data_IF_030505977407
#
_entry.id   IF_030505977407
#
_cell.length_a   1.000
_cell.length_b   1.000
_cell.length_c   1.000
_cell.angle_alpha   90.00
_cell.angle_beta   90.00
_cell.angle_gamma   90.00
#
_symmetry.space_group_name_H-M   'P 1'
#
loop_
_entity.id
_entity.type
_entity.pdbx_description
1 polymer ?
#
# COMPACT_ATOMS: atom_id res chain seq x y z
N UNK A 1 2.71 1.56 10.72
CA UNK A 1 1.60 2.39 10.94
C UNK A 1 2.26 3.83 10.31
N UNK A 2 3.64 4.38 10.34
CA UNK A 2 3.61 5.56 10.19
C UNK A 2 3.69 5.49 8.56
N UNK A 3 3.49 4.43 7.64
CA UNK A 3 3.45 4.10 6.06
C UNK A 3 2.11 4.74 5.76
N UNK A 4 0.89 4.36 6.22
CA UNK A 4 -0.72 4.65 6.36
C UNK A 4 -0.77 5.87 6.74
N UNK A 5 -0.39 5.95 7.91
CA UNK A 5 -0.30 7.60 8.00
C UNK A 5 0.00 8.79 7.78
N UNK A 6 1.29 8.41 7.13
CA UNK A 6 2.01 9.74 5.58
C UNK A 6 1.13 9.42 4.79
N UNK A 7 0.70 8.00 4.11
CA UNK A 7 0.04 8.37 2.82
C UNK A 7 -1.13 9.07 3.01
N UNK A 8 -2.16 9.02 4.35
CA UNK A 8 -3.35 9.09 4.15
C UNK A 8 -3.72 10.91 5.03
N UNK A 9 -2.70 11.34 6.05
CA UNK A 9 -2.95 12.74 6.74
C UNK A 9 -2.72 13.59 5.44
N UNK A 10 -2.51 13.81 4.10
CA UNK A 10 -2.40 14.62 2.93
C UNK A 10 -3.64 14.76 2.81
N UNK A 11 -4.91 13.88 3.03
CA UNK A 11 -6.07 14.10 2.58
C UNK A 11 -7.01 15.54 3.66
N UNK A 12 -6.55 15.53 4.93
CA UNK A 12 -7.22 16.63 5.59
C UNK A 12 -6.37 17.80 5.38
N UNK A 13 -5.26 17.63 4.73
CA UNK A 13 -4.47 19.41 4.54
C UNK A 13 -5.13 19.93 2.73
N UNK A 14 -5.50 18.90 2.00
CA UNK A 14 -6.15 18.99 0.57
C UNK A 14 -6.75 20.74 0.31
N UNK A 15 -8.00 20.64 1.37
CA UNK A 15 -8.84 21.52 1.02
C UNK A 15 -8.21 22.93 1.25
N UNK A 16 -7.29 23.26 1.94
CA UNK A 16 -6.52 23.91 2.71
C UNK A 16 -5.19 24.37 1.95
N UNK A 17 -4.47 23.42 1.21
CA UNK A 17 -3.46 23.74 0.19
C UNK A 17 -4.16 23.84 -0.89
N UNK A 18 -5.35 23.98 -1.23
CA UNK A 18 -6.10 24.81 -2.58
C UNK A 18 -5.78 26.03 -2.32
N UNK A 19 -6.64 26.37 -1.23
CA UNK A 19 -6.35 28.14 -0.92
C UNK A 19 -5.10 28.82 -0.78
N UNK A 20 -3.84 28.16 -0.04
CA UNK A 20 -2.87 28.63 0.69
C UNK A 20 -1.93 28.28 -0.84
N UNK A 21 -1.68 27.51 -1.47
CA UNK A 21 -1.00 27.83 -2.52
C UNK A 21 -1.61 27.91 -4.10
N UNK A 22 -3.05 28.58 -3.82
CA UNK A 22 -3.74 29.50 -5.47
C UNK A 22 -3.97 28.11 -6.21
N UNK A 23 -4.30 27.25 -5.91
CA UNK A 23 -4.32 25.97 -6.73
C UNK A 23 -5.70 26.09 -7.41
N UNK A 24 -6.82 26.80 -7.44
CA UNK A 24 -8.24 26.36 -7.95
C UNK A 24 -8.47 26.55 -9.77
N UNK A 25 -7.02 27.03 -9.80
CA UNK A 25 -7.18 27.43 -11.81
C UNK A 25 -6.78 25.49 -12.07
N UNK A 26 -7.41 25.69 -13.92
CA UNK A 26 -6.73 24.73 -14.03
C UNK A 26 -5.70 23.77 -14.12
N UNK A 27 -4.27 24.99 -14.15
CA UNK A 27 -3.35 24.31 -14.18
C UNK A 27 -2.71 24.38 -12.79
N UNK A 28 -3.49 24.35 -11.68
CA UNK A 28 -3.50 24.43 -10.22
C UNK A 28 -3.70 22.72 -9.89
N UNK A 29 -4.72 22.35 -10.91
CA UNK A 29 -4.82 20.73 -10.62
C UNK A 29 -4.08 20.26 -10.48
N UNK A 30 -3.29 20.10 -11.56
CA UNK A 30 -2.41 19.41 -11.87
C UNK A 30 -1.36 19.34 -10.57
N UNK A 31 -1.22 20.84 -10.27
CA UNK A 31 -0.10 21.06 -8.91
C UNK A 31 -0.62 20.33 -7.82
N UNK A 32 -2.03 20.27 -7.81
CA UNK A 32 -2.45 19.73 -6.51
C UNK A 32 -2.59 18.23 -7.13
N UNK A 33 -2.64 17.67 -7.90
CA UNK A 33 -1.71 16.91 -8.07
C UNK A 33 -0.74 15.79 -7.78
N UNK A 34 0.06 17.05 -8.30
CA UNK A 34 1.57 17.01 -7.64
C UNK A 34 1.70 16.71 -5.81
N UNK A 35 1.06 18.04 -5.10
CA UNK A 35 1.06 17.72 -4.18
C UNK A 35 1.01 16.10 -3.33
N UNK A 36 -0.28 15.69 -3.69
CA UNK A 36 -0.53 14.65 -3.00
C UNK A 36 0.48 13.54 -3.50
N UNK A 37 0.53 13.24 -5.18
CA UNK A 37 1.10 11.98 -5.69
C UNK A 37 2.99 12.22 -5.58
N UNK A 38 3.34 13.48 -4.86
CA UNK A 38 4.60 13.71 -4.48
C UNK A 38 5.16 12.23 -3.97
N UNK A 39 4.67 11.88 -2.61
CA UNK A 39 5.10 10.83 -1.83
C UNK A 39 4.99 9.36 -2.75
N UNK A 40 3.92 9.29 -3.77
CA UNK A 40 4.06 7.93 -3.72
C UNK A 40 5.33 7.89 -5.12
N UNK A 41 5.53 8.89 -5.56
CA UNK A 41 7.10 9.26 -6.72
C UNK A 41 7.79 9.14 -5.72
N UNK A 42 8.22 9.32 -4.17
CA UNK A 42 9.06 9.27 -3.52
C UNK A 42 9.50 7.99 -3.19
N UNK A 43 8.21 7.18 -2.73
CA UNK A 43 7.81 6.01 -2.68
C UNK A 43 8.79 4.97 -3.49
N UNK A 44 8.20 5.35 -4.64
CA UNK A 44 9.05 4.04 -5.85
C UNK A 44 10.63 4.47 -5.23
N UNK A 45 11.32 5.32 -5.94
CA UNK A 45 12.43 5.34 -5.28
C UNK A 45 12.81 5.03 -4.29
N UNK A 46 12.43 5.49 -3.32
CA UNK A 46 12.96 4.71 -1.67
C UNK A 46 12.57 3.20 -1.85
N UNK A 47 11.93 2.62 -2.12
CA UNK A 47 11.28 0.68 -2.74
C UNK A 47 12.53 0.89 -3.71
N UNK A 48 13.29 0.91 -4.51
CA UNK A 48 13.86 0.74 -5.62
C UNK A 48 15.35 1.01 -4.75
N UNK A 49 15.84 1.23 -3.93
CA UNK A 49 16.97 1.66 -3.31
C UNK A 49 16.91 0.60 -2.04
N UNK A 50 15.54 0.26 -1.35
CA UNK A 50 15.77 -0.40 -0.27
C UNK A 50 16.79 -1.44 0.15
N UNK A 51 16.60 -2.79 -0.53
CA UNK A 51 16.98 -3.88 -0.76
C UNK A 51 18.57 -3.34 -1.04
N UNK A 52 19.36 -2.89 -1.58
CA UNK A 52 20.94 -2.50 -1.70
C UNK A 52 21.29 -1.95 -0.56
N UNK A 53 20.67 -0.92 0.09
CA UNK A 53 20.65 -0.08 1.37
C UNK A 53 20.66 -0.76 2.79
N UNK A 54 19.36 -1.89 2.85
CA UNK A 54 19.75 -2.88 3.51
C UNK A 54 20.21 -4.02 4.12
N UNK A 55 20.85 -4.19 2.30
CA UNK A 55 21.93 -5.10 2.08
C UNK A 55 23.30 -4.50 2.92
N UNK A 56 23.28 -3.06 2.08
CA UNK A 56 24.54 -2.57 2.70
C UNK A 56 24.96 -2.33 4.23
N UNK A 57 24.11 -1.75 4.76
CA UNK A 57 24.06 -1.21 6.12
C UNK A 57 23.39 -1.71 7.13
N UNK A 58 22.34 -2.87 6.87
CA UNK A 58 21.81 -3.69 7.97
C UNK A 58 20.27 -3.22 7.48
N UNK A 59 19.11 -3.47 8.39
CA UNK A 59 17.64 -4.09 7.93
C UNK A 59 17.65 -2.41 9.41
N UNK A 60 18.22 -2.57 10.27
CA UNK A 60 18.07 -1.61 11.40
C UNK A 60 18.25 -0.38 10.93
N UNK A 61 19.64 -0.35 10.30
CA UNK A 61 20.15 1.43 10.07
C UNK A 61 19.61 2.01 8.92
N UNK A 62 18.63 0.66 7.89
CA UNK A 62 17.87 1.47 7.08
C UNK A 62 16.40 1.66 7.67
N UNK A 63 16.30 1.04 8.60
CA UNK A 63 14.80 1.76 9.68
C UNK A 63 14.92 3.05 10.72
N UNK A 64 15.81 3.17 10.79
CA UNK A 64 16.67 3.96 11.89
C UNK A 64 16.49 5.21 10.59
N UNK A 65 17.37 4.93 9.33
CA UNK A 65 17.16 6.41 8.06
C UNK A 65 15.48 7.31 7.90
N UNK A 66 14.67 5.75 7.69
CA UNK A 66 13.44 6.33 7.62
C UNK A 66 12.91 6.87 8.21
N UNK A 67 13.27 6.85 10.20
CA UNK A 67 12.58 7.09 10.74
C UNK A 67 12.90 8.46 10.91
N UNK A 68 13.82 8.84 10.82
CA UNK A 68 14.60 10.35 10.33
C UNK A 68 14.20 11.09 9.67
N UNK A 69 14.21 10.28 8.14
CA UNK A 69 13.79 11.14 6.90
C UNK A 69 11.73 11.48 6.91
N UNK A 70 11.09 10.44 8.01
CA UNK A 70 9.94 10.68 8.41
C UNK A 70 9.59 11.78 9.09
N UNK A 71 10.44 12.17 9.80
CA UNK A 71 10.21 13.49 11.13
C UNK A 71 10.70 14.33 10.16
N UNK A 72 11.76 14.53 9.22
CA UNK A 72 12.14 15.78 8.80
C UNK A 72 11.37 16.19 7.74
N UNK A 73 10.78 14.82 6.63
CA UNK A 73 9.72 15.32 6.02
C UNK A 73 8.38 16.07 6.60
N UNK A 74 7.88 15.21 7.59
CA UNK A 74 6.36 15.96 8.33
C UNK A 74 6.93 17.16 8.79
N UNK A 75 7.62 17.58 9.61
CA UNK A 75 8.38 19.01 10.11
C UNK A 75 8.86 19.88 8.73
N UNK A 76 8.85 19.63 7.90
CA UNK A 76 9.63 20.52 6.50
C UNK A 76 7.87 20.91 5.83
N UNK A 77 7.28 19.93 5.95
CA UNK A 77 6.14 19.67 5.21
C UNK A 77 4.96 21.11 5.69
N UNK A 78 4.79 20.65 7.42
CA UNK A 78 4.33 21.41 8.02
C UNK A 78 4.82 23.02 8.14
N UNK A 79 6.03 23.17 8.34
CA UNK A 79 6.44 24.62 7.63
C UNK A 79 6.88 25.00 6.69
N UNK A 80 6.40 24.76 5.81
CA UNK A 80 6.90 24.85 4.04
C UNK A 80 5.86 26.09 3.91
N UNK A 81 6.56 27.58 3.62
CA UNK A 81 5.88 28.67 2.94
C UNK A 81 6.04 28.78 1.54
N UNK A 82 6.41 27.65 0.51
CA UNK A 82 7.08 27.64 -0.42
C UNK A 82 6.56 26.36 -1.45
N UNK A 83 5.61 26.13 -2.46
CA UNK A 83 5.46 24.61 -2.97
C UNK A 83 6.43 23.86 -3.53
N UNK A 84 7.66 24.62 -3.84
CA UNK A 84 8.67 23.53 -4.37
C UNK A 84 8.84 22.57 -3.01
N UNK A 85 9.38 23.34 -1.94
CA UNK A 85 9.62 23.17 -0.37
C UNK A 85 9.19 22.20 -0.28
N UNK A 86 7.73 21.77 -0.11
CA UNK A 86 6.18 21.04 0.46
C UNK A 86 6.72 19.85 -0.29
N UNK A 87 6.60 19.92 -2.06
CA UNK A 87 6.88 19.09 -2.95
C UNK A 87 8.24 18.46 -2.50
N UNK A 88 9.46 18.94 -2.55
CA UNK A 88 10.70 18.04 -1.53
C UNK A 88 10.33 17.45 -0.39
N UNK A 89 9.59 17.81 0.72
CA UNK A 89 9.34 17.29 1.65
C UNK A 89 8.40 16.17 1.37
N UNK A 90 7.57 16.51 0.79
CA UNK A 90 6.88 14.93 0.31
C UNK A 90 7.46 13.88 0.27
N UNK A 91 8.10 14.29 -0.87
CA UNK A 91 9.41 13.38 -1.76
C UNK A 91 10.40 12.26 -0.80
N UNK A 92 10.84 13.34 0.09
CA UNK A 92 11.36 12.79 0.98
C UNK A 92 10.70 11.77 1.65
N UNK A 93 9.56 11.77 2.37
CA UNK A 93 8.28 11.39 3.06
C UNK A 93 8.33 10.31 2.17
N UNK A 94 8.30 9.87 1.09
CA UNK A 94 8.27 8.62 -0.05
C UNK A 94 9.40 8.12 0.16
N UNK A 95 10.45 8.43 0.16
CA UNK A 95 11.90 7.34 -0.19
C UNK A 95 11.61 6.99 1.45
N UNK A 96 10.74 6.97 2.83
CA UNK A 96 10.75 6.52 3.88
C UNK A 96 9.90 5.81 3.99
N UNK A 97 8.78 5.85 3.01
CA UNK A 97 7.84 5.39 3.13
C UNK A 97 7.99 3.84 2.24
N UNK A 98 8.63 4.25 1.27
CA UNK A 98 9.34 2.94 0.18
C UNK A 98 10.33 2.39 0.66
N UNK A 99 10.96 2.78 1.44
CA UNK A 99 12.27 2.17 2.07
C UNK A 99 11.97 0.86 3.21
N UNK A 100 10.60 1.73 4.19
CA UNK A 100 9.95 1.39 5.11
C UNK A 100 9.23 -0.09 4.78
N UNK A 101 8.14 -0.02 3.96
CA UNK A 101 7.43 -0.62 3.71
C UNK A 101 7.93 -2.18 2.69
N UNK A 102 9.62 -1.80 2.35
CA UNK A 102 9.92 -2.80 2.37
C UNK A 102 10.34 -3.43 2.89
N UNK A 103 11.62 -2.90 3.99
CA UNK A 103 12.42 -2.96 4.88
C UNK A 103 11.71 -3.86 6.21
N UNK A 104 10.83 -3.63 6.37
CA UNK A 104 9.95 -3.37 8.11
C UNK A 104 9.85 -5.21 8.33
N UNK A 105 8.69 -5.55 6.82
CA UNK A 105 8.37 -7.19 6.72
C UNK A 105 9.67 -8.04 6.89
N UNK A 106 10.62 -7.64 5.69
CA UNK A 106 11.84 -8.47 5.73
C UNK A 106 12.72 -8.50 7.39
N UNK A 107 12.48 -7.35 7.93
CA UNK A 107 13.08 -7.83 9.35
C UNK A 107 12.50 -8.08 10.44
N UNK A 108 11.27 -8.10 10.12
CA UNK A 108 9.90 -8.85 11.06
C UNK A 108 10.37 -10.39 10.97
N UNK A 109 10.52 -10.62 9.63
CA UNK A 109 10.75 -12.30 9.50
C UNK A 109 12.11 -12.71 9.61
N UNK A 110 13.35 -11.84 9.50
CA UNK A 110 14.31 -12.32 9.77
C UNK A 110 14.43 -12.82 11.46
N UNK A 111 14.12 -11.82 12.64
CA UNK A 111 13.85 -12.22 13.89
C UNK A 111 12.97 -13.01 14.17
N UNK A 112 11.89 -12.66 13.46
CA UNK A 112 10.37 -13.66 14.55
C UNK A 112 10.95 -15.02 14.39
N UNK A 113 10.22 -15.84 15.52
CA UNK A 113 10.49 -17.31 15.38
C UNK A 113 9.18 -18.10 14.64
N UNK A 114 9.88 -19.29 13.73
CA UNK A 114 9.04 -19.62 12.69
C UNK A 114 7.81 -19.51 12.96
N UNK A 115 7.38 -20.06 14.34
CA UNK A 115 5.95 -20.78 14.73
C UNK A 115 4.59 -19.09 14.28
N UNK A 116 5.71 -17.75 14.95
CA UNK A 116 5.17 -16.45 15.01
C UNK A 116 5.21 -15.50 14.20
N UNK A 117 6.13 -16.15 12.64
CA UNK A 117 6.51 -15.37 11.44
C UNK A 117 5.34 -14.83 10.78
N UNK A 118 4.08 -15.35 10.17
CA UNK A 118 3.87 -15.30 9.81
C UNK A 118 2.49 -14.18 9.99
N UNK A 119 1.96 -14.44 11.70
CA UNK A 119 1.50 -13.75 11.93
C UNK A 119 2.04 -12.31 12.44
N UNK A 120 2.99 -12.10 12.75
CA UNK A 120 3.80 -10.68 13.20
C UNK A 120 4.13 -10.37 11.52
N UNK A 121 4.41 -10.46 10.57
CA UNK A 121 4.41 -9.89 9.22
C UNK A 121 2.73 -9.30 9.16
N UNK A 122 1.75 -10.46 9.36
CA UNK A 122 0.11 -9.79 8.92
C UNK A 122 -0.12 -8.76 9.92
N UNK A 123 0.58 -8.71 11.14
CA UNK A 123 0.49 -7.51 12.04
C UNK A 123 0.86 -6.12 11.33
N UNK A 124 1.97 -6.27 10.76
CA UNK A 124 2.39 -5.27 9.63
C UNK A 124 1.89 -4.90 8.84
N UNK A 125 0.61 -5.39 8.63
CA UNK A 125 0.10 -4.91 7.03
C UNK A 125 -1.32 -4.28 7.98
N UNK A 126 -1.70 -4.64 9.03
CA UNK A 126 -2.99 -4.28 10.21
C UNK A 126 -2.43 -2.61 10.33
N UNK A 127 -1.07 -2.74 10.85
CA UNK A 127 -0.61 -1.10 11.43
C UNK A 127 -0.97 -0.39 10.41
N UNK A 128 -0.50 -0.94 9.14
CA UNK A 128 -0.85 0.02 7.87
C UNK A 128 -2.30 0.76 7.81
N UNK A 129 -3.25 0.34 8.04
CA UNK A 129 -4.28 -0.01 7.85
C UNK A 129 -5.09 0.59 9.33
N UNK A 130 -4.47 0.54 10.22
CA UNK A 130 -5.04 1.39 11.34
C UNK A 130 -4.11 2.96 11.32
N UNK A 131 -2.84 3.01 10.72
CA UNK A 131 -2.12 4.07 10.46
C UNK A 131 -3.07 5.00 9.52
N UNK A 132 -3.63 4.74 8.19
CA UNK A 132 -4.91 5.10 7.46
C UNK A 132 -5.69 5.53 8.28
N UNK A 133 -6.46 4.47 9.33
CA UNK A 133 -7.54 5.27 10.11
C UNK A 133 -7.45 6.42 11.41
N UNK A 134 -6.35 6.31 11.66
CA UNK A 134 -5.96 7.75 12.87
C UNK A 134 -5.10 8.38 12.16
N UNK A 135 -5.27 8.28 10.48
CA UNK A 135 -4.76 9.88 10.41
C UNK A 135 -6.23 10.38 9.69
N UNK A 136 -6.95 9.65 9.49
CA UNK A 136 -8.17 10.97 9.44
C UNK A 136 -9.21 11.02 11.10
N UNK A 137 -8.79 10.00 11.92
CA UNK A 137 -8.73 10.95 13.38
C UNK A 137 -7.97 11.88 13.76
N UNK A 138 -7.01 12.06 13.41
CA UNK A 138 -5.94 12.84 13.56
C UNK A 138 -6.42 14.71 12.83
N UNK A 139 -6.70 14.82 11.49
CA UNK A 139 -7.07 15.57 10.56
C UNK A 139 -8.24 15.83 11.11
N UNK A 140 -9.57 15.44 11.76
CA UNK A 140 -10.61 15.64 12.00
C UNK A 140 -10.78 16.50 13.67
N UNK A 141 -9.88 15.33 14.68
CA UNK A 141 -9.52 16.75 15.55
C UNK A 141 -8.83 18.21 15.66
N UNK A 142 -7.95 18.07 14.54
CA UNK A 142 -7.02 18.86 14.37
C UNK A 142 -7.55 20.23 13.54
N UNK A 143 -8.78 19.75 13.13
CA UNK A 143 -9.64 20.81 11.76
C UNK A 143 -10.28 22.10 12.72
N UNK A 144 -9.86 21.92 14.07
CA UNK A 144 -10.37 23.25 15.09
C UNK A 144 -9.30 23.78 15.15
N UNK A 145 -8.10 24.00 14.54
CA UNK A 145 -7.07 24.85 14.62
C UNK A 145 -7.35 25.95 13.60
N UNK A 146 -8.02 26.28 12.81
CA UNK A 146 -8.39 27.11 12.22
C UNK A 146 -7.69 27.13 10.97
N UNK A 147 -7.06 28.05 9.88
CA UNK A 147 -6.75 28.22 8.61
C UNK A 147 -5.02 27.54 8.35
N UNK A 148 -4.47 27.62 9.82
CA UNK A 148 -3.39 26.95 9.90
C UNK A 148 -3.20 25.18 10.35
N UNK A 149 -4.83 24.43 10.32
CA UNK A 149 -4.83 23.31 10.56
C UNK A 149 -3.84 22.24 10.12
N UNK A 150 -3.91 22.25 8.59
CA UNK A 150 -2.97 21.53 7.62
C UNK A 150 -1.71 21.61 8.20
N UNK A 151 -0.96 22.98 8.62
CA UNK A 151 0.31 22.58 9.66
C UNK A 151 0.75 21.34 9.96
N UNK A 152 -0.48 21.97 11.02
CA UNK A 152 -0.86 20.96 12.40
C UNK A 152 -0.81 19.09 11.95
N UNK A 153 -1.77 19.38 11.02
CA UNK A 153 -2.30 17.79 10.60
C UNK A 153 -0.45 17.02 9.53
N UNK A 154 0.03 17.78 9.01
CA UNK A 154 1.21 17.14 8.23
C UNK A 154 2.51 16.92 9.74
N UNK A 155 2.37 17.75 10.84
CA UNK A 155 3.14 18.39 11.45
C UNK A 155 3.07 16.83 12.77
N UNK A 156 1.51 16.62 13.20
CA UNK A 156 1.61 15.80 14.43
C UNK A 156 2.20 14.45 13.81
N UNK A 157 2.41 13.93 12.78
CA UNK A 157 3.03 12.95 12.44
C UNK A 157 5.00 12.71 13.00
N UNK A 158 5.27 13.53 13.28
CA UNK A 158 6.33 13.96 14.04
C UNK A 158 6.56 13.08 15.02
N UNK A 159 5.33 13.16 15.95
CA UNK A 159 5.22 12.62 17.68
C UNK A 159 5.51 10.79 17.19
N UNK A 160 4.59 10.31 16.20
CA UNK A 160 4.75 8.85 15.57
C UNK A 160 6.34 8.44 15.39
N UNK A 161 6.50 9.40 14.55
CA UNK A 161 8.27 9.05 13.95
C UNK A 161 8.90 9.31 14.77
N UNK A 162 8.96 10.09 15.86
CA UNK A 162 10.17 10.09 16.90
C UNK A 162 9.70 9.08 18.06
N UNK A 163 8.87 8.41 18.17
CA UNK A 163 8.28 7.32 18.94
C UNK A 163 9.12 6.06 18.16
N UNK A 164 9.09 6.11 16.69
CA UNK A 164 9.67 4.98 15.96
C UNK A 164 11.21 5.03 16.07
N UNK A 165 11.63 6.06 16.21
CA UNK A 165 13.48 6.30 16.21
C UNK A 165 13.64 5.68 17.29
N UNK A 166 12.95 6.60 18.20
CA UNK A 166 13.58 5.92 19.86
C UNK A 166 13.06 4.50 19.80
N UNK A 167 12.15 3.78 19.26
CA UNK A 167 11.93 2.33 20.00
C UNK A 167 12.96 1.87 18.86
N UNK A 168 13.34 2.16 17.48
CA UNK A 168 14.43 1.90 16.60
C UNK A 168 15.72 1.35 17.29
N UNK A 169 15.85 2.33 18.69
CA UNK A 169 17.76 2.57 19.15
C UNK A 169 17.51 1.07 20.22
N UNK A 170 16.30 0.70 20.24
CA UNK A 170 16.66 -0.57 21.30
C UNK A 170 16.84 -2.04 20.65
N UNK A 171 16.07 -1.88 19.44
CA UNK A 171 15.94 -2.87 18.68
C UNK A 171 17.12 -3.83 18.15
N UNK A 172 17.63 -4.83 18.37
CA UNK A 172 19.19 -5.40 17.37
C UNK A 172 18.71 -5.45 15.76
N UNK A 173 20.08 -5.46 15.51
CA UNK A 173 20.14 -5.82 14.21
C UNK A 173 19.63 -7.04 13.61
N UNK A 174 19.25 -7.52 12.53
CA UNK A 174 19.10 -8.44 11.91
C UNK A 174 20.11 -9.81 12.08
N UNK A 175 19.71 -10.76 12.88
CA UNK A 175 20.99 -11.95 12.89
C UNK A 175 20.96 -12.79 11.44
N UNK A 176 20.64 -12.47 10.82
CA UNK A 176 20.50 -12.87 9.29
C UNK A 176 21.36 -12.07 8.55
N UNK A 177 21.40 -11.07 8.66
CA UNK A 177 21.90 -9.85 8.07
C UNK A 177 24.02 -9.71 8.81
N UNK A 178 23.53 -10.35 10.08
CA UNK A 178 24.97 -10.35 10.40
C UNK A 178 25.78 -11.66 10.52
N UNK A 179 25.58 -12.64 10.10
CA UNK A 179 25.80 -13.90 9.95
C UNK A 179 26.76 -13.33 8.10
N UNK A 180 25.53 -12.70 7.33
CA UNK A 180 26.09 -12.24 6.17
C UNK A 180 27.44 -11.71 6.14
N UNK A 181 27.50 -10.78 7.15
CA UNK A 181 28.78 -10.02 7.77
C UNK A 181 29.76 -10.51 8.80
N UNK A 182 29.89 -11.77 9.01
CA UNK A 182 30.90 -12.90 9.73
C UNK A 182 30.59 -12.45 10.83
N UNK A 183 30.02 -11.73 11.44
CA UNK A 183 29.59 -11.00 12.78
C UNK A 183 28.59 -12.47 13.59
N UNK A 184 29.21 -13.58 13.72
CA UNK A 184 28.57 -14.61 14.40
C UNK A 184 28.19 -14.91 15.88
N UNK A 185 28.99 -14.14 16.41
CA UNK A 185 28.92 -13.78 17.75
C UNK A 185 27.52 -12.45 18.40
N UNK A 186 27.38 -11.47 17.30
CA UNK A 186 26.37 -11.24 17.64
C UNK A 186 25.26 -11.44 17.18
N UNK A 187 25.10 -12.22 15.99
CA UNK A 187 24.09 -12.90 15.71
C UNK A 187 23.28 -14.30 16.68
N UNK A 188 24.38 -14.93 17.36
CA UNK A 188 24.10 -15.97 18.52
C UNK A 188 23.35 -14.73 19.49
N UNK A 189 23.96 -13.88 19.57
CA UNK A 189 23.21 -12.82 21.37
C UNK A 189 21.79 -12.79 20.83
N UNK A 190 21.26 -12.25 19.87
CA UNK A 190 20.15 -11.47 19.23
C UNK A 190 19.31 -13.28 19.28
N UNK A 191 19.51 -13.92 18.67
CA UNK A 191 18.83 -15.22 18.50
C UNK A 191 18.70 -16.09 19.81
N UNK A 192 19.63 -15.82 20.46
CA UNK A 192 19.29 -16.56 22.06
C UNK A 192 18.17 -15.78 22.77
N UNK A 193 18.72 -14.26 22.76
CA UNK A 193 17.41 -13.43 23.37
C UNK A 193 16.23 -13.55 23.15
N UNK A 194 15.82 -13.97 21.85
CA UNK A 194 14.45 -13.95 21.39
C UNK A 194 14.16 -15.38 21.29
N UNK A 195 14.74 -16.27 21.28
CA UNK A 195 14.42 -18.03 20.63
C UNK A 195 15.24 -18.61 22.10
N UNK A 196 15.64 -18.61 22.81
CA UNK A 196 16.89 -19.48 23.46
C UNK A 196 17.91 -20.03 22.77
N UNK A 197 18.79 -20.55 23.49
CA UNK A 197 20.17 -21.15 23.28
C UNK A 197 20.35 -22.64 22.64
N UNK A 198 19.38 -23.06 22.20
CA UNK A 198 18.63 -24.49 21.42
C UNK A 198 18.52 -24.22 20.22
N UNK A 199 17.43 -23.52 20.10
CA UNK A 199 16.97 -22.82 18.92
C UNK A 199 17.78 -22.23 18.06
N UNK A 200 18.36 -21.17 18.84
CA UNK A 200 19.56 -20.36 18.06
C UNK A 200 20.54 -20.89 17.53
N UNK A 201 20.91 -22.13 17.76
CA UNK A 201 22.46 -22.93 17.03
C UNK A 201 21.38 -23.62 15.95
N UNK A 202 20.52 -24.27 16.18
CA UNK A 202 19.84 -24.52 14.65
C UNK A 202 19.51 -24.01 13.84
N UNK A 203 18.76 -22.71 14.33
CA UNK A 203 18.58 -21.40 13.01
C UNK A 203 19.82 -21.01 12.61
N UNK A 204 20.99 -21.00 13.35
CA UNK A 204 22.51 -20.50 12.55
C UNK A 204 22.83 -21.82 11.30
N UNK A 205 22.72 -22.78 11.84
CA UNK A 205 23.33 -24.34 11.06
C UNK A 205 22.13 -23.25 9.46
N UNK A 206 20.55 -23.43 10.06
CA UNK A 206 19.68 -23.79 8.64
C UNK A 206 20.04 -22.05 7.88
N UNK A 207 20.56 -21.00 8.59
CA UNK A 207 20.38 -19.96 8.01
C UNK A 207 22.06 -20.22 7.05
N UNK A 208 23.31 -20.37 7.94
CA UNK A 208 24.42 -20.43 6.97
C UNK A 208 24.12 -21.49 5.87
N UNK A 209 23.59 -22.72 6.21
CA UNK A 209 23.41 -23.64 4.78
C UNK A 209 22.47 -23.38 3.68
N UNK A 210 21.99 -21.91 3.88
CA UNK A 210 21.15 -21.20 2.92
C UNK A 210 21.81 -20.51 2.19
N UNK A 211 23.26 -19.86 2.45
CA UNK A 211 24.08 -18.87 1.99
C UNK A 211 24.98 -19.81 0.83
N UNK A 212 25.13 -21.01 0.95
CA UNK A 212 25.53 -22.15 0.22
C UNK A 212 24.69 -22.83 -0.67
N UNK A 213 22.96 -22.60 -0.83
CA UNK A 213 22.87 -22.80 -1.50
C UNK A 213 22.16 -21.69 -2.64
N UNK A 214 22.56 -20.77 -2.48
CA UNK A 214 22.06 -19.36 -2.92
C UNK A 214 23.18 -19.07 -4.52
N UNK A 215 23.78 -20.45 -5.09
CA UNK A 215 24.60 -20.65 -6.45
C UNK A 215 23.42 -20.26 -7.54
N UNK A 216 22.13 -19.90 -7.40
CA UNK A 216 21.40 -19.84 -8.89
C UNK A 216 20.06 -18.36 -8.67
N UNK A 217 20.67 -17.48 -8.49
CA UNK A 217 19.73 -16.20 -8.53
C UNK A 217 19.46 -16.38 -10.04
N UNK A 218 18.36 -16.56 -10.57
CA UNK A 218 17.35 -16.21 -11.42
C UNK A 218 17.70 -14.93 -12.18
N UNK A 219 18.45 -14.85 -13.23
CA UNK A 219 18.72 -13.34 -14.09
C UNK A 219 17.41 -13.10 -13.77
N UNK A 220 17.07 -11.37 -13.87
CA UNK A 220 16.16 -10.37 -14.11
C UNK A 220 15.15 -10.71 -15.63
N UNK A 221 16.12 -10.85 -16.50
CA UNK A 221 15.79 -11.02 -17.87
C UNK A 221 14.80 -12.51 -18.22
N UNK A 222 14.85 -13.94 -17.40
CA UNK A 222 14.27 -15.01 -17.28
C UNK A 222 13.06 -14.53 -16.59
N UNK A 223 12.76 -13.98 -15.93
CA UNK A 223 11.23 -13.09 -15.75
C UNK A 223 10.28 -13.46 -16.83
N UNK A 224 11.17 -12.80 -18.04
CA UNK A 224 10.58 -12.35 -19.23
C UNK A 224 10.76 -13.57 -20.34
N UNK A 225 11.13 -14.54 -20.05
CA UNK A 225 10.32 -15.58 -20.57
C UNK A 225 9.24 -15.58 -21.30
N UNK A 226 9.66 -16.72 -22.44
CA UNK A 226 7.50 -16.88 -23.00
C UNK A 226 7.08 -17.91 -22.02
N UNK A 227 7.56 -18.70 -21.60
CA UNK A 227 6.81 -19.40 -20.19
C UNK A 227 6.12 -18.59 -19.27
N UNK A 228 6.70 -17.61 -18.91
CA UNK A 228 5.77 -16.28 -17.50
C UNK A 228 5.08 -15.65 -18.23
N UNK A 229 4.84 -15.64 -19.67
CA UNK A 229 4.71 -13.94 -19.96
C UNK A 229 3.19 -14.10 -19.76
N UNK A 230 2.18 -15.06 -19.54
CA UNK A 230 0.98 -15.22 -19.13
C UNK A 230 0.96 -14.70 -17.64
N UNK A 231 1.54 -15.62 -16.82
CA UNK A 231 1.78 -14.81 -15.17
C UNK A 231 1.91 -13.15 -15.11
N UNK A 232 2.70 -12.77 -15.74
CA UNK A 232 3.38 -11.78 -15.56
C UNK A 232 2.03 -10.06 -16.22
N UNK A 233 1.74 -11.03 -17.34
CA UNK A 233 0.66 -10.11 -17.96
C UNK A 233 -0.64 -10.13 -16.64
N UNK A 234 -0.92 -11.52 -16.57
CA UNK A 234 -2.20 -11.28 -15.23
C UNK A 234 -1.52 -10.19 -13.92
N UNK A 235 -0.65 -10.44 -13.61
CA UNK A 235 -0.06 -9.89 -12.31
C UNK A 235 0.24 -8.71 -12.96
N UNK A 236 0.08 -7.80 -13.93
CA UNK A 236 0.16 -6.33 -14.27
C UNK A 236 -1.02 -6.25 -14.18
N UNK A 237 -1.98 -6.84 -14.95
CA UNK A 237 -3.31 -6.68 -15.01
C UNK A 237 -3.87 -6.65 -13.90
N UNK A 238 -4.07 -7.86 -12.85
CA UNK A 238 -4.46 -7.30 -11.41
C UNK A 238 -4.37 -5.96 -10.72
N UNK A 239 -2.53 -5.98 -10.95
CA UNK A 239 -2.16 -4.92 -10.09
C UNK A 239 -2.31 -2.95 -11.22
N UNK A 240 -2.63 -3.12 -11.64
CA UNK A 240 -3.66 -2.12 -12.63
C UNK A 240 -4.40 -1.98 -12.22
N UNK A 241 -5.46 -2.57 -12.17
CA UNK A 241 -6.95 -2.44 -11.75
C UNK A 241 -7.42 -2.67 -10.18
N UNK A 242 -6.30 -2.92 -9.74
CA UNK A 242 -6.28 -2.15 -8.07
C UNK A 242 -6.28 -0.97 -8.13
N UNK A 243 -5.14 -0.65 -8.78
CA UNK A 243 -4.90 0.90 -8.24
C UNK A 243 -5.81 1.68 -9.20
N UNK A 244 -6.29 1.64 -10.65
CA UNK A 244 -6.92 2.27 -11.96
C UNK A 244 -8.14 2.42 -11.55
N UNK A 245 -8.77 1.76 -10.48
CA UNK A 245 -10.38 1.65 -10.13
C UNK A 245 -9.86 3.14 -8.60
N UNK A 246 -9.05 3.61 -8.14
CA UNK A 246 -8.67 4.91 -7.56
C UNK A 246 -8.86 4.60 -6.39
N UNK A 247 -8.44 4.12 -5.57
CA UNK A 247 -8.23 3.65 -4.38
C UNK A 247 -7.43 4.89 -3.48
N UNK A 248 -6.68 4.87 -4.05
CA UNK A 248 -5.53 6.04 -3.06
C UNK A 248 -5.80 7.38 -3.51
N UNK A 249 -6.75 7.48 -4.96
CA UNK A 249 -6.87 8.94 -5.29
C UNK A 249 -8.25 9.26 -4.01
N UNK A 250 -9.37 8.15 -3.76
CA UNK A 250 -10.30 8.50 -3.14
C UNK A 250 -10.00 8.43 -1.75
N UNK A 251 -8.99 8.05 -1.28
CA UNK A 251 -8.47 7.89 0.32
C UNK A 251 -8.21 9.61 0.67
N UNK A 252 -6.87 9.49 -0.33
CA UNK A 252 -6.11 11.06 -0.06
C UNK A 252 -7.23 12.29 -0.12
N UNK A 253 -8.29 12.39 -1.05
CA UNK A 253 -8.59 13.52 -1.64
C UNK A 253 -9.98 13.22 -0.93
N UNK A 254 -10.37 12.58 0.16
CA UNK A 254 -11.89 11.82 0.94
C UNK A 254 -12.94 13.03 1.52
N UNK A 255 -11.94 13.66 2.43
CA UNK A 255 -13.25 15.40 2.87
C UNK A 255 -13.71 16.53 1.65
N UNK A 256 -12.74 16.25 0.62
CA UNK A 256 -12.32 16.82 -0.72
C UNK A 256 -13.95 16.20 -1.96
N UNK A 257 -13.50 15.07 -2.01
CA UNK A 257 -14.90 14.31 -2.82
C UNK A 257 -16.37 14.33 -1.90
N UNK A 258 -16.37 14.32 -0.15
CA UNK A 258 -17.65 14.33 0.44
C UNK A 258 -17.95 16.16 0.52
N UNK A 259 -17.08 17.12 0.32
CA UNK A 259 -17.53 18.50 0.49
C UNK A 259 -18.05 18.95 -1.31
N UNK A 260 -17.83 18.23 -1.90
CA UNK A 260 -18.46 18.46 -3.48
C UNK A 260 -19.69 17.45 -3.33
N UNK A 261 -19.86 16.59 -2.22
CA UNK A 261 -21.58 15.99 -2.51
C UNK A 261 -22.49 17.10 -1.58
N UNK A 262 -21.92 17.85 -1.37
CA UNK A 262 -22.71 18.95 -0.69
C UNK A 262 -22.69 19.20 1.04
N UNK A 263 -21.42 17.99 1.47
CA UNK A 263 -21.11 18.42 2.99
C UNK A 263 -20.55 19.09 3.49
N UNK A 264 -20.95 19.96 4.88
CA UNK A 264 -20.11 20.89 5.17
C UNK A 264 -18.88 19.89 5.44
N UNK A 265 -17.51 21.32 5.55
CA UNK A 265 -16.42 21.03 5.86
C UNK A 265 -16.17 19.83 7.36
N UNK A 266 -16.41 20.05 8.72
CA UNK A 266 -16.33 19.37 9.61
C UNK A 266 -17.52 17.89 9.49
N UNK A 267 -18.44 17.74 8.84
CA UNK A 267 -19.32 16.72 8.53
C UNK A 267 -18.72 15.59 7.31
N UNK A 268 -18.00 16.14 6.20
CA UNK A 268 -16.83 15.77 5.40
C UNK A 268 -15.75 14.97 5.89
N UNK A 269 -14.94 15.68 7.08
CA UNK A 269 -14.24 14.76 7.73
C UNK A 269 -14.41 13.85 8.99
N UNK A 270 -15.72 13.88 9.43
CA UNK A 270 -16.49 13.06 10.28
C UNK A 270 -16.78 11.56 9.47
N UNK A 271 -16.95 11.43 7.86
CA UNK A 271 -17.84 10.98 7.38
C UNK A 271 -16.33 10.07 6.61
N UNK A 272 -14.97 10.94 6.79
CA UNK A 272 -13.65 10.34 6.20
C UNK A 272 -13.22 9.41 7.11
N UNK A 273 -13.33 9.33 8.61
CA UNK A 273 -13.04 8.85 9.83
C UNK A 273 -13.91 7.49 9.65
N UNK A 274 -15.42 7.92 10.03
CA UNK A 274 -15.91 6.33 9.43
C UNK A 274 -15.72 5.36 8.10
N UNK A 275 -15.16 6.22 6.91
CA UNK A 275 -14.36 5.14 5.80
C UNK A 275 -13.11 4.74 6.78
N UNK A 276 -12.44 5.52 6.99
CA UNK A 276 -11.26 4.80 7.64
C UNK A 276 -11.78 3.61 8.99
N UNK A 277 -12.61 3.82 9.87
CA UNK A 277 -13.25 2.89 10.80
C UNK A 277 -13.94 1.29 9.53
N UNK A 278 -14.03 1.36 8.65
CA UNK A 278 -14.24 0.25 7.73
C UNK A 278 -13.65 -0.24 7.48
N UNK A 279 -12.41 0.23 6.78
CA UNK A 279 -11.44 0.09 6.28
C UNK A 279 -10.87 -0.92 7.19
N UNK A 280 -10.29 -0.44 8.70
CA UNK A 280 -9.80 -1.40 9.89
C UNK A 280 -10.92 -2.57 9.85
N UNK A 281 -11.89 -2.46 9.99
CA UNK A 281 -12.91 -3.49 9.88
C UNK A 281 -12.98 -5.16 9.00
N UNK A 282 -13.26 -4.15 7.42
CA UNK A 282 -13.04 -4.63 6.76
C UNK A 282 -11.43 -6.02 6.68
N UNK A 283 -10.15 -5.05 6.71
CA UNK A 283 -9.09 -5.37 7.11
C UNK A 283 -9.14 -7.40 7.76
N UNK A 284 -9.61 -6.98 8.99
CA UNK A 284 -10.26 -8.38 9.85
C UNK A 284 -10.93 -8.75 9.34
N UNK A 285 -12.27 -8.97 8.59
CA UNK A 285 -13.44 -9.68 8.11
C UNK A 285 -12.22 -10.29 6.68
N UNK A 286 -11.60 -9.77 5.76
CA UNK A 286 -10.60 -9.99 4.85
C UNK A 286 -9.55 -11.40 5.58
N UNK A 287 -9.03 -10.81 6.30
CA UNK A 287 -7.78 -12.17 6.93
C UNK A 287 -8.56 -13.27 7.70
N UNK A 288 -10.35 -13.13 8.14
CA UNK A 288 -10.24 -14.31 8.26
C UNK A 288 -11.67 -14.97 7.21
N UNK A 289 -11.87 -14.14 5.90
CA UNK A 289 -12.60 -14.69 4.80
C UNK A 289 -11.55 -15.64 3.83
N UNK A 290 -10.32 -14.85 3.86
CA UNK A 290 -9.42 -15.06 2.32
C UNK A 290 -8.87 -16.75 2.46
N UNK A 291 -9.45 -17.72 3.61
CA UNK A 291 -8.87 -18.71 3.57
C UNK A 291 -10.06 -19.79 3.66
N UNK A 292 -11.66 -19.27 3.65
CA UNK A 292 -12.55 -19.79 4.04
C UNK A 292 -13.04 -20.00 2.48
N UNK A 293 -13.25 -18.38 2.16
CA UNK A 293 -14.29 -18.43 0.41
C UNK A 293 -12.84 -18.42 -0.42
N UNK A 294 -11.85 -18.36 -0.53
CA UNK A 294 -10.57 -18.87 -1.73
C UNK A 294 -10.68 -17.30 -2.14
N UNK A 295 -9.69 -17.16 -3.00
CA UNK A 295 -9.28 -15.87 -3.80
C UNK A 295 -10.42 -15.57 -5.24
N UNK A 296 -10.47 -16.37 -5.55
CA UNK A 296 -11.00 -16.10 -6.80
C UNK A 296 -12.33 -15.49 -6.74
N UNK A 297 -13.33 -16.21 -6.04
CA UNK A 297 -14.86 -15.54 -5.49
C UNK A 297 -14.49 -14.26 -4.73
N UNK A 298 -13.85 -14.37 -3.57
CA UNK A 298 -13.23 -12.50 -3.15
C UNK A 298 -13.30 -11.79 -3.99
N UNK A 299 -11.83 -12.27 -4.95
CA UNK A 299 -11.96 -11.22 -5.97
C UNK A 299 -13.47 -10.74 -6.75
N UNK A 300 -13.87 -11.73 -7.28
CA UNK A 300 -15.13 -11.26 -8.30
C UNK A 300 -16.31 -10.66 -7.42
N UNK A 301 -16.32 -10.97 -6.13
CA UNK A 301 -17.55 -10.60 -5.64
C UNK A 301 -17.43 -9.23 -5.25
N UNK A 302 -15.69 -9.15 -4.65
CA UNK A 302 -15.04 -7.63 -4.25
C UNK A 302 -15.16 -6.87 -5.32
N UNK A 303 -14.76 -6.83 -6.31
CA UNK A 303 -14.65 -6.25 -7.99
C UNK A 303 -15.75 -5.88 -8.16
N UNK A 304 -16.83 -6.76 -8.52
CA UNK A 304 -18.26 -6.55 -8.86
C UNK A 304 -18.86 -5.31 -7.65
N UNK A 305 -18.71 -5.59 -6.45
CA UNK A 305 -19.09 -4.45 -5.35
C UNK A 305 -18.25 -3.11 -5.97
N UNK A 306 -17.30 -3.11 -5.53
CA UNK A 306 -16.66 -2.18 -6.13
C UNK A 306 -17.03 -1.15 -7.18
N UNK A 307 -17.23 -1.77 -8.10
CA UNK A 307 -17.79 -1.11 -9.60
C UNK A 307 -19.39 -0.99 -9.59
N UNK A 308 -20.27 -1.30 -8.74
CA UNK A 308 -21.16 -1.20 -8.77
C UNK A 308 -21.54 0.31 -7.35
N UNK A 309 -20.45 0.07 -6.71
CA UNK A 309 -20.53 1.49 -5.89
C UNK A 309 -19.83 3.04 -6.77
N UNK A 310 -18.69 2.70 -7.14
CA UNK A 310 -18.34 3.74 -8.16
C UNK A 310 -19.84 4.23 -9.15
N UNK A 311 -19.99 3.35 -9.27
CA UNK A 311 -21.28 3.73 -10.67
C UNK A 311 -22.00 4.37 -10.06
N UNK A 312 -22.55 3.66 -8.53
CA UNK A 312 -23.68 4.65 -7.73
C UNK A 312 -22.93 5.93 -7.03
N UNK A 313 -21.82 6.10 -7.34
CA UNK A 313 -21.05 7.17 -6.55
C UNK A 313 -21.36 8.28 -8.16
N UNK A 314 -21.50 7.98 -9.40
CA UNK A 314 -20.98 8.87 -10.23
C UNK A 314 -22.25 9.13 -10.44
N UNK A 315 -23.92 8.35 -10.38
CA UNK A 315 -25.13 8.45 -10.78
C UNK A 315 -25.46 9.79 -9.58
N UNK A 316 -24.88 9.62 -8.07
CA UNK A 316 -25.14 10.37 -6.68
C UNK A 316 -24.88 11.77 -7.37
N UNK A 317 -23.38 11.67 -7.63
CA UNK A 317 -22.91 13.62 -8.25
C UNK A 317 -23.49 13.80 -9.65
N UNK A 318 -24.61 13.45 -10.75
CA UNK A 318 -25.36 13.46 -11.59
C UNK A 318 -26.52 14.32 -11.51
N UNK A 319 -26.96 13.42 -10.36
CA UNK A 319 -28.39 13.30 -9.72
C UNK A 319 -28.37 14.55 -8.38
N UNK A 320 -27.46 15.28 -8.00
CA UNK A 320 -27.11 16.22 -7.30
C UNK A 320 -28.22 16.32 -5.75
N UNK A 321 -27.76 16.77 -4.73
CA UNK A 321 -28.42 16.69 -3.49
C UNK A 321 -28.12 15.14 -2.68
N UNK A 322 -27.06 14.27 -3.10
CA UNK A 322 -27.38 12.96 -2.54
C UNK A 322 -26.30 12.45 -1.53
N UNK A 323 -25.74 13.81 -0.76
CA UNK A 323 -24.70 13.39 0.07
C UNK A 323 -24.38 12.00 0.88
N UNK A 324 -25.77 11.45 1.34
CA UNK A 324 -25.87 10.30 2.08
C UNK A 324 -25.46 9.20 1.33
N UNK A 325 -26.36 9.15 0.16
CA UNK A 325 -25.31 7.86 -1.00
C UNK A 325 -24.25 7.62 -1.28
N UNK A 326 -23.59 8.61 -1.77
CA UNK A 326 -22.06 9.02 -2.40
C UNK A 326 -21.12 8.39 -0.58
N UNK A 327 -21.86 8.89 0.20
CA UNK A 327 -21.67 8.06 1.53
C UNK A 327 -21.19 6.77 1.92
N UNK A 328 -22.42 6.05 1.42
CA UNK A 328 -23.39 4.74 1.69
C UNK A 328 -22.28 3.93 0.33
N UNK A 329 -22.31 4.63 -1.10
CA UNK A 329 -21.39 3.87 -1.66
C UNK A 329 -19.89 3.92 -1.63
N UNK A 330 -19.54 5.15 -1.20
CA UNK A 330 -17.71 5.04 -0.51
C UNK A 330 -17.35 4.25 0.15
N UNK A 331 -18.51 4.11 1.64
CA UNK A 331 -18.30 3.13 2.73
C UNK A 331 -18.04 1.64 1.74
N UNK A 332 -19.09 1.33 1.02
CA UNK A 332 -19.46 0.04 0.09
C UNK A 332 -18.03 -0.26 -0.32
N UNK A 333 -17.93 0.47 -1.15
CA UNK A 333 -16.35 0.33 -2.25
C UNK A 333 -15.22 0.43 -1.15
N UNK A 334 -14.89 1.01 -0.27
CA UNK A 334 -13.66 0.80 0.35
C UNK A 334 -14.04 -0.27 1.38
N UNK A 335 -15.38 -0.51 1.68
CA UNK A 335 -15.44 -2.39 1.98
C UNK A 335 -15.22 -3.65 1.17
N UNK A 336 -15.82 -3.40 0.21
CA UNK A 336 -15.44 -4.54 -1.17
C UNK A 336 -14.31 -4.15 -1.64
N UNK A 337 -12.63 -3.61 -1.50
CA UNK A 337 -12.02 -3.37 -1.70
C UNK A 337 -10.78 -3.79 -0.83
N UNK A 338 -11.38 -3.31 0.54
CA UNK A 338 -10.63 -3.92 1.58
C UNK A 338 -10.59 -5.82 1.86
N UNK A 339 -11.50 -6.12 1.33
CA UNK A 339 -11.97 -8.16 1.78
C UNK A 339 -11.34 -8.74 0.37
N UNK A 340 -11.19 -7.51 -0.74
CA UNK A 340 -10.67 -8.11 -1.91
C UNK A 340 -9.52 -7.91 -2.65
N UNK A 341 -9.37 -6.76 -3.85
CA UNK A 341 -8.05 -6.59 -4.19
C UNK A 341 -7.14 -5.74 -3.26
N UNK A 342 -7.43 -5.43 -2.28
CA UNK A 342 -6.48 -4.67 -1.02
C UNK A 342 -5.43 -6.11 -0.92
N UNK A 343 -5.81 -7.17 -0.16
CA UNK A 343 -4.92 -8.30 0.52
C UNK A 343 -5.00 -9.45 -0.36
N UNK A 344 -5.77 -9.69 -1.23
CA UNK A 344 -5.47 -11.01 -1.88
C UNK A 344 -4.95 -10.52 -3.35
N UNK A 345 -4.44 -9.34 -4.24
CA UNK A 345 -3.88 -9.27 -4.78
C UNK A 345 -2.09 -9.92 -4.30
N UNK A 346 -1.79 -9.43 -3.39
CA UNK A 346 -0.75 -9.55 -2.92
C UNK A 346 -0.22 -11.10 -2.38
N UNK A 347 -1.94 -11.75 -1.65
CA UNK A 347 -1.34 -13.01 -1.68
C UNK A 347 -0.91 -14.40 -3.11
N UNK A 348 -2.22 -13.99 -4.10
CA UNK A 348 -2.33 -14.48 -5.50
C UNK A 348 -0.97 -14.20 -6.13
N UNK A 349 0.01 -13.20 -6.06
CA UNK A 349 1.20 -12.94 -6.70
C UNK A 349 2.06 -13.70 -5.60
N UNK A 350 2.09 -13.77 -4.62
CA UNK A 350 2.81 -14.82 -3.87
C UNK A 350 2.71 -16.26 -4.30
N UNK A 351 1.23 -16.66 -4.80
CA UNK A 351 1.16 -18.03 -4.81
C UNK A 351 1.15 -18.48 -6.67
N UNK A 352 1.11 -18.00 -7.25
CA UNK A 352 1.22 -17.69 -8.79
C UNK A 352 2.65 -18.26 -9.28
N UNK A 353 3.24 -17.23 -8.59
CA UNK A 353 5.07 -17.47 -9.16
C UNK A 353 5.69 -18.55 -8.86
N UNK A 354 6.32 -18.75 -9.46
CA UNK A 354 7.03 -20.55 -8.94
C UNK A 354 8.31 -19.60 -7.95
N UNK A 355 8.94 -20.39 -7.13
CA UNK A 355 9.48 -19.79 -5.99
C UNK A 355 10.99 -18.91 -6.17
N UNK A 356 11.63 -19.29 -7.61
CA UNK A 356 12.79 -18.89 -7.79
C UNK A 356 12.40 -17.72 -8.34
N UNK A 357 11.22 -17.19 -9.03
CA UNK A 357 11.36 -16.14 -9.70
C UNK A 357 10.25 -15.42 -8.81
N UNK A 358 9.64 -15.49 -7.76
CA UNK A 358 8.72 -15.13 -6.87
C UNK A 358 8.94 -13.58 -6.85
N UNK A 359 10.37 -13.54 -5.59
CA UNK A 359 10.51 -12.23 -5.36
C UNK A 359 10.69 -11.00 -6.84
N UNK A 360 11.60 -11.17 -7.86
CA UNK A 360 11.46 -10.51 -8.68
C UNK A 360 10.22 -10.09 -9.65
N UNK A 361 9.36 -11.15 -9.85
CA UNK A 361 8.05 -10.84 -10.42
C UNK A 361 7.16 -10.22 -9.18
N UNK A 362 7.17 -10.41 -7.94
CA UNK A 362 6.32 -9.66 -7.24
C UNK A 362 7.09 -7.81 -7.23
N UNK A 363 8.62 -8.16 -7.22
CA UNK A 363 9.06 -6.31 -7.34
C UNK A 363 8.56 -5.67 -8.71
N UNK A 364 8.62 -6.43 -9.62
CA UNK A 364 8.24 -5.83 -10.89
C UNK A 364 6.80 -5.33 -10.97
N UNK A 365 5.81 -6.04 -10.80
CA UNK A 365 4.52 -6.07 -10.34
C UNK A 365 4.18 -4.88 -9.57
N UNK A 366 4.88 -4.64 -8.26
CA UNK A 366 4.95 -4.19 -7.42
C UNK A 366 5.57 -2.74 -7.93
N UNK A 367 6.73 -2.43 -8.81
CA UNK A 367 6.68 -1.14 -9.45
C UNK A 367 5.55 -0.45 -10.31
N UNK A 368 5.29 -1.72 -11.00
CA UNK A 368 4.09 -0.92 -12.09
C UNK A 368 2.82 -0.90 -11.03
N UNK A 369 2.43 -1.14 -10.04
CA UNK A 369 1.62 -1.04 -8.98
C UNK A 369 1.67 0.78 -8.47
N UNK A 370 2.72 0.68 -8.30
CA UNK A 370 3.26 2.23 -7.52
C UNK A 370 3.03 3.01 -8.42
N UNK A 371 3.55 2.64 -9.74
CA UNK A 371 3.75 3.40 -11.03
C UNK A 371 2.06 3.79 -10.97
N UNK A 372 1.30 3.42 -11.48
CA UNK A 372 -0.88 3.31 -11.87
C UNK A 372 -0.91 4.16 -10.62
N UNK A 373 -0.28 3.49 -9.33
CA UNK A 373 -0.88 4.62 -7.95
C UNK A 373 -0.93 5.88 -8.16
N UNK A 374 0.52 5.82 -8.30
CA UNK A 374 1.04 7.23 -8.17
C UNK A 374 0.21 8.23 -9.66
N UNK A 375 0.36 7.85 -10.84
CA UNK A 375 -0.25 8.39 -11.71
C UNK A 375 -1.79 8.91 -11.60
N UNK A 376 -2.23 7.83 -11.42
CA UNK A 376 -4.02 7.85 -11.09
C UNK A 376 -4.32 9.02 -9.85
N UNK A 377 -3.07 9.02 -8.65
CA UNK A 377 -3.60 10.08 -7.80
C UNK A 377 -2.91 11.32 -8.57
N UNK A 378 -2.22 11.54 -9.17
CA UNK A 378 -2.01 12.65 -10.22
C UNK A 378 -2.35 13.54 -10.63
N UNK A 379 -3.33 12.56 -11.46
CA UNK A 379 -3.81 12.96 -12.53
C UNK A 379 -5.36 13.07 -12.39
N UNK A 380 -6.18 12.79 -10.59
CA UNK A 380 -7.34 12.71 -10.17
C UNK A 380 -8.42 13.95 -9.98
N UNK A 381 -7.28 15.21 -9.55
CA UNK A 381 -7.69 16.21 -9.66
C UNK A 381 -8.16 16.79 -11.01
N UNK A 382 -7.34 16.74 -11.81
CA UNK A 382 -7.06 17.26 -13.14
C UNK A 382 -8.54 16.28 -13.97
N UNK A 383 -8.68 15.29 -13.54
CA UNK A 383 -9.21 14.53 -14.24
C UNK A 383 -11.44 15.19 -13.48
N UNK A 384 -11.22 15.85 -12.30
CA UNK A 384 -12.39 16.24 -11.79
C UNK A 384 -13.09 17.49 -12.47
N UNK A 385 -11.89 18.42 -12.40
CA UNK A 385 -11.52 19.54 -12.90
C UNK A 385 -12.17 19.27 -14.38
N UNK A 386 -11.68 18.26 -15.44
CA UNK A 386 -12.21 18.12 -16.96
C UNK A 386 -13.60 18.04 -16.67
N UNK A 387 -13.75 16.81 -16.62
CA UNK A 387 -15.27 15.65 -16.49
C UNK A 387 -16.12 16.16 -15.27
N UNK A 388 -15.92 16.51 -14.08
CA UNK A 388 -16.51 16.60 -12.93
C UNK A 388 -16.41 15.83 -12.07
N UNK A 389 -16.91 15.05 -10.43
CA UNK A 389 -17.47 14.47 -9.90
C UNK A 389 -17.38 13.29 -10.89
N UNK A 390 -18.76 13.07 -11.42
CA UNK A 390 -19.79 12.53 -12.31
C UNK A 390 -19.02 11.85 -12.97
N UNK A 391 -18.45 11.76 -14.15
CA UNK A 391 -17.45 11.37 -14.74
C UNK A 391 -16.30 10.40 -14.74
N UNK A 392 -15.30 11.14 -13.56
CA UNK A 392 -14.25 11.09 -12.77
C UNK A 392 -14.69 9.16 -12.35
N UNK A 393 -15.94 9.74 -11.46
CA UNK A 393 -16.26 8.28 -10.92
C UNK A 393 -17.03 7.10 -11.86
N UNK A 394 -17.56 7.57 -13.01
CA UNK A 394 -17.71 6.95 -14.31
C UNK A 394 -16.88 5.81 -14.67
N UNK A 395 -16.08 6.97 -14.75
CA UNK A 395 -14.30 5.94 -15.66
C UNK A 395 -14.22 5.45 -14.80
N UNK A 396 -14.03 5.79 -13.29
CA UNK A 396 -13.32 4.52 -12.17
C UNK A 396 -14.47 3.30 -12.20
N UNK A 397 -15.81 3.66 -12.67
CA UNK A 397 -16.54 2.36 -12.31
C UNK A 397 -16.60 1.28 -13.89
N UNK A 398 -16.82 2.03 -14.29
CA UNK A 398 -15.96 1.65 -15.69
C UNK A 398 -14.80 0.57 -16.10
N UNK A 399 -13.81 1.25 -15.19
CA UNK A 399 -12.78 0.12 -14.97
C UNK A 399 -12.70 -0.71 -14.15
N UNK A 400 -13.42 -0.48 -13.28
CA UNK A 400 -13.77 -1.80 -12.22
C UNK A 400 -14.82 -2.81 -12.84
N UNK A 401 -15.53 -2.58 -13.90
CA UNK A 401 -16.61 -3.31 -14.62
C UNK A 401 -14.83 -4.18 -15.27
N UNK A 402 -14.88 -3.35 -15.81
CA UNK A 402 -13.65 -4.47 -17.12
C UNK A 402 -12.65 -4.82 -16.29
N UNK A 403 -12.01 -4.63 -14.65
CA UNK A 403 -10.86 -5.65 -13.82
C UNK A 403 -12.63 -6.77 -13.45
N UNK A 404 -13.64 -7.05 -13.54
CA UNK A 404 -14.42 -7.81 -13.08
C UNK A 404 -13.94 -9.05 -14.04
N UNK A 405 -14.85 -8.47 -15.38
CA UNK A 405 -14.54 -9.41 -16.48
C UNK A 405 -13.55 -9.71 -16.70
N UNK A 406 -11.79 -9.37 -16.43
CA UNK A 406 -10.66 -9.69 -16.33
C UNK A 406 -10.34 -10.41 -15.53
N UNK A 407 -11.19 -10.22 -14.23
CA UNK A 407 -10.35 -10.98 -13.23
C UNK A 407 -11.30 -12.55 -12.74
N UNK A 408 -13.06 -12.33 -13.14
CA UNK A 408 -13.06 -13.63 -13.60
C UNK A 408 -13.31 -14.54 -14.35
N UNK A 409 -12.88 -14.08 -15.54
CA UNK A 409 -12.18 -14.77 -16.72
C UNK A 409 -10.51 -15.23 -16.17
N UNK A 410 -9.64 -14.84 -15.65
CA UNK A 410 -8.45 -15.10 -15.89
C UNK A 410 -8.02 -15.34 -14.25
N UNK A 411 -8.64 -15.06 -12.92
CA UNK A 411 -7.86 -15.75 -12.14
C UNK A 411 -7.90 -16.84 -12.05
N UNK A 412 -6.73 -17.56 -11.21
CA UNK A 412 -6.92 -18.95 -10.80
C UNK A 412 -7.11 -19.33 -9.51
N UNK A 413 -8.30 -19.76 -9.13
CA UNK A 413 -7.91 -20.63 -7.69
C UNK A 413 -7.06 -21.36 -7.21
N UNK A 414 -6.44 -20.47 -5.99
CA UNK A 414 -5.01 -21.54 -5.58
C UNK A 414 -5.36 -21.95 -4.41
N UNK A 415 -6.70 -21.11 -3.67
CA UNK A 415 -7.23 -22.10 -2.24
C UNK A 415 -6.98 -23.57 -2.59
N UNK A 416 -6.17 -24.36 -1.06
CA UNK A 416 -5.86 -25.65 -1.38
C UNK A 416 -5.05 -26.10 -2.16
N UNK A 417 -4.25 -25.53 -2.57
CA UNK A 417 -3.44 -26.60 -3.43
C UNK A 417 -1.98 -25.90 -3.04
N UNK A 418 -0.57 -26.99 -3.45
CA UNK A 418 0.42 -27.10 -3.20
C UNK A 418 0.98 -26.26 -4.34
N UNK A 419 2.51 -25.23 -3.78
CA UNK A 419 2.84 -24.21 -5.11
C UNK A 419 3.10 -25.27 -6.06
N UNK A 420 3.91 -26.66 -5.75
CA UNK A 420 4.03 -27.46 -6.83
C UNK A 420 2.67 -27.73 -8.32
N UNK A 421 1.84 -28.11 -7.07
CA UNK A 421 0.40 -28.14 -8.04
C UNK A 421 0.02 -27.45 -8.81
N UNK A 422 0.42 -26.37 -8.42
CA UNK A 422 0.31 -24.67 -9.31
C UNK A 422 1.02 -24.13 -10.26
N UNK A 423 2.60 -24.77 -9.82
CA UNK A 423 3.26 -24.74 -10.97
C UNK A 423 2.88 -25.66 -12.16
N UNK A 424 2.43 -26.82 -12.15
CA UNK A 424 2.65 -28.08 -13.14
C UNK A 424 0.85 -27.49 -13.55
N UNK A 425 0.06 -26.87 -13.09
CA UNK A 425 -0.99 -26.60 -13.71
C UNK A 425 -0.72 -25.34 -14.64
N UNK A 426 -0.12 -23.94 -13.89
CA UNK A 426 0.07 -23.08 -14.67
C UNK A 426 1.27 -23.11 -16.17
N UNK A 427 2.05 -24.04 -16.13
CA UNK A 427 3.00 -24.09 -16.99
C UNK A 427 2.07 -25.21 -18.12
N UNK A 428 1.00 -25.79 -18.20
CA UNK A 428 -0.07 -26.75 -19.08
C UNK A 428 -0.40 -25.02 -19.75
N UNK A 429 -0.08 -25.27 -21.20
CA UNK A 429 -0.52 -23.94 -22.47
C UNK A 429 -2.07 -24.81 -21.88
N UNK A 430 -2.76 -23.56 -21.98
CA UNK A 430 -4.32 -23.85 -21.79
C UNK A 430 -4.85 -24.32 -23.38
N UNK A 431 -5.50 -25.91 -23.62
CA UNK A 431 -5.46 -26.57 -24.46
C UNK A 431 -7.52 -26.23 -24.58
N UNK A 432 -7.26 -25.06 -25.12
CA UNK A 432 -8.96 -24.63 -26.11
C UNK A 432 -9.83 -26.44 -26.39
N UNK A 433 -10.65 -25.92 -25.18
CA UNK A 433 -11.53 -27.07 -25.42
C UNK A 433 -11.64 -28.58 -24.22
N UNK A 434 -11.91 -27.80 -22.82
CA UNK A 434 -12.52 -28.66 -21.89
C UNK A 434 -13.70 -27.69 -21.01
N UNK A 435 -14.92 -27.19 -21.93
CA UNK A 435 -15.76 -26.48 -20.88
C UNK A 435 -16.55 -27.91 -20.52
N UNK A 436 -16.51 -28.16 -18.93
CA UNK A 436 -17.35 -28.75 -18.31
C UNK A 436 -18.35 -27.77 -16.52
#
# INVERSE_FOLDING_TARGET
FLVGFDATVISGAVPFLKTYFDLDSAAGSLKLGWAVSSLGWGAMAGNACAGYLSDRWGRRSVLLMTAVLFLASSLTAALATDFGVFIAARILGGLSVGAAILTAPVYIAEIAPARSRGSLVSVNQLMIVIGISVSFFSNYFLLSLGENSWRWMLGVQSVPAALYFTLLLFVPESPRWLLTKGRTAEARSVLESVQGAGAARAQIEVITASFANKARRVGFRELFAARFRVLLLFGFGIAFFQQATGINAIFYYLPTIFGQAGGELSSAFAQSMLVGLVNVGMTFVAIWLIDRLGRRPLLSFGVAGMAISLLTISWAFHAQGHERIVLIALISYVACFAISLGPVMWVLLSEIFPSEQRAAAISVVGFWNSLVSASVTLLFPAEVAAWGPSGTFLAYGLLAALGFVFLTALAPETRGKTLEELETMLARPARAGEVH
#
